data_IF_565405328629
#
_entry.id   IF_565405328629
#
_cell.length_a   1.000
_cell.length_b   1.000
_cell.length_c   1.000
_cell.angle_alpha   90.00
_cell.angle_beta   90.00
_cell.angle_gamma   90.00
#
_symmetry.space_group_name_H-M   'P 1'
#
loop_
_entity.id
_entity.type
_entity.pdbx_description
1 polymer ?
#
# COMPACT_ATOMS: atom_id res chain seq x y z
N UNK A 1 -13.68 23.07 8.37
CA UNK A 1 -14.78 22.28 8.04
C UNK A 1 -15.44 20.77 8.33
N UNK A 2 -16.71 20.92 8.80
CA UNK A 2 -16.90 19.58 9.38
C UNK A 2 -17.99 18.46 8.03
N UNK A 3 -17.37 17.41 8.09
CA UNK A 3 -17.98 16.66 6.89
C UNK A 3 -19.35 16.40 7.29
N UNK A 4 -20.58 16.15 6.96
CA UNK A 4 -21.47 16.14 7.34
C UNK A 4 -21.96 14.80 7.19
N UNK A 5 -21.33 13.84 7.40
CA UNK A 5 -22.11 12.17 7.11
C UNK A 5 -21.17 11.19 8.00
N UNK A 6 -21.37 11.51 9.64
CA UNK A 6 -20.51 10.29 10.33
C UNK A 6 -21.52 9.86 10.86
N UNK A 7 -22.82 10.45 11.51
CA UNK A 7 -24.00 9.86 12.33
C UNK A 7 -25.05 9.05 12.02
N UNK A 8 -24.86 8.62 10.03
CA UNK A 8 -25.82 7.70 10.74
C UNK A 8 -25.32 6.24 9.63
N UNK A 9 -23.84 5.87 9.32
CA UNK A 9 -23.26 4.57 9.65
C UNK A 9 -23.78 3.80 10.99
N UNK A 10 -24.47 3.78 11.63
CA UNK A 10 -24.53 3.22 12.85
C UNK A 10 -25.88 2.06 12.68
N UNK A 11 -26.39 2.30 12.17
CA UNK A 11 -27.81 1.54 12.23
C UNK A 11 -27.78 0.22 10.33
N UNK A 12 -27.12 -0.66 11.05
CA UNK A 12 -27.33 -1.87 9.93
C UNK A 12 -26.53 -2.51 10.48
N UNK A 13 -25.85 -3.46 11.00
CA UNK A 13 -25.05 -4.40 11.62
C UNK A 13 -25.40 -5.71 12.20
N UNK A 14 -26.70 -6.32 12.02
CA UNK A 14 -27.78 -7.59 12.26
C UNK A 14 -27.60 -8.10 10.65
N UNK A 15 -26.96 -8.57 10.64
CA UNK A 15 -27.04 -9.79 9.11
C UNK A 15 -26.79 -9.13 7.71
N UNK A 16 -25.90 -8.29 7.61
CA UNK A 16 -25.37 -7.81 6.03
C UNK A 16 -24.26 -9.04 6.08
N UNK A 17 -23.99 -9.35 5.06
CA UNK A 17 -22.54 -10.24 4.81
C UNK A 17 -21.91 -9.05 4.29
N UNK A 18 -20.24 -8.84 4.81
CA UNK A 18 -19.13 -8.16 4.32
C UNK A 18 -18.67 -8.70 2.90
N UNK A 19 -18.28 -7.95 1.81
CA UNK A 19 -17.92 -7.83 0.76
C UNK A 19 -16.86 -7.43 0.98
N UNK A 20 -15.51 -8.38 0.42
CA UNK A 20 -14.15 -8.60 0.37
C UNK A 20 -13.89 -7.40 -0.85
N UNK A 21 -13.59 -6.78 -0.79
CA UNK A 21 -12.72 -5.27 -2.04
C UNK A 21 -11.72 -6.18 -2.12
N UNK A 22 -10.80 -6.56 -3.19
CA UNK A 22 -9.64 -6.10 -3.49
C UNK A 22 -9.36 -5.45 -4.94
N UNK A 23 -8.08 -4.38 -4.65
CA UNK A 23 -8.03 -3.81 -5.48
C UNK A 23 -6.18 -4.59 -5.96
N UNK A 24 -6.46 -4.91 -6.95
CA UNK A 24 -5.21 -5.77 -7.48
C UNK A 24 -4.62 -5.28 -8.77
N UNK A 25 -3.45 -4.95 -9.55
CA UNK A 25 -3.22 -4.95 -10.59
C UNK A 25 -4.52 -3.73 -11.46
N UNK A 26 -4.29 -2.54 -11.00
CA UNK A 26 -5.63 -1.87 -11.01
C UNK A 26 -6.95 -2.51 -11.41
N UNK A 27 -7.03 -2.89 -11.13
CA UNK A 27 -8.26 -3.63 -11.03
C UNK A 27 -9.24 -4.34 -9.78
N UNK A 28 -10.48 -3.84 -9.53
CA UNK A 28 -11.06 -4.10 -8.36
C UNK A 28 -11.89 -5.86 -8.32
N UNK A 29 -11.67 -6.62 -7.31
CA UNK A 29 -12.11 -8.13 -7.60
C UNK A 29 -13.39 -7.82 -5.90
N UNK A 30 -14.00 -8.96 -6.04
CA UNK A 30 -14.52 -8.86 -5.29
C UNK A 30 -14.77 -10.67 -4.61
N UNK A 31 -14.76 -10.30 -3.20
CA UNK A 31 -15.26 -11.95 -2.89
C UNK A 31 -16.14 -12.14 -1.53
N UNK A 32 -17.45 -12.71 -1.71
CA UNK A 32 -18.04 -13.07 -0.83
C UNK A 32 -18.46 -14.30 0.23
N UNK A 33 -17.53 -15.70 -0.46
CA UNK A 33 -16.90 -16.73 0.02
C UNK A 33 -16.00 -16.83 0.48
N UNK A 34 -15.73 -17.70 1.49
CA UNK A 34 -14.28 -18.43 1.47
C UNK A 34 -13.58 -18.64 0.23
N UNK A 35 -14.20 -19.68 -0.57
CA UNK A 35 -13.56 -19.93 -1.86
C UNK A 35 -12.85 -18.91 -2.67
N UNK A 36 -13.58 -17.91 -3.09
CA UNK A 36 -13.17 -16.61 -3.82
C UNK A 36 -11.88 -15.92 -3.06
N UNK A 37 -12.29 -15.65 -1.36
CA UNK A 37 -11.22 -15.37 -0.56
C UNK A 37 -10.36 -15.84 -0.97
N UNK A 38 -10.23 -17.07 -0.65
CA UNK A 38 -9.09 -18.21 -0.83
C UNK A 38 -8.06 -17.97 -2.35
N UNK A 39 -9.19 -17.87 -3.43
CA UNK A 39 -8.26 -17.24 -4.31
C UNK A 39 -8.15 -16.22 -4.90
N UNK A 40 -8.55 -15.20 -4.42
CA UNK A 40 -7.79 -13.73 -4.44
C UNK A 40 -6.30 -13.77 -3.04
N UNK A 41 -6.29 -14.32 -2.32
CA UNK A 41 -4.96 -14.42 -0.99
C UNK A 41 -3.83 -15.57 -2.43
N UNK A 42 -4.85 -16.24 -2.79
CA UNK A 42 -3.34 -17.61 -3.56
C UNK A 42 -3.08 -16.59 -4.77
N UNK A 43 -3.58 -15.72 -4.81
CA UNK A 43 -3.50 -14.56 -6.39
C UNK A 43 -2.33 -13.83 -5.68
N UNK A 44 -2.27 -13.22 -4.61
CA UNK A 44 -1.59 -11.98 -4.36
C UNK A 44 -0.32 -12.94 -3.61
N UNK A 45 -0.35 -13.62 -3.12
CA UNK A 45 0.84 -14.04 -2.39
C UNK A 45 1.72 -15.30 -3.18
N UNK A 46 0.71 -15.71 -4.42
CA UNK A 46 1.81 -17.38 -4.85
C UNK A 46 1.74 -17.56 -6.23
N UNK A 47 0.77 -16.96 -6.84
CA UNK A 47 0.64 -16.31 -8.37
C UNK A 47 0.98 -14.78 -8.89
N UNK A 48 2.15 -14.78 -8.98
CA UNK A 48 2.87 -13.36 -8.76
C UNK A 48 2.93 -13.66 -10.58
N UNK A 49 1.95 -12.86 -11.22
CA UNK A 49 2.30 -12.61 -12.75
C UNK A 49 3.79 -11.98 -12.92
N UNK A 50 4.13 -11.62 -13.46
CA UNK A 50 4.79 -10.91 -13.79
C UNK A 50 4.08 -9.43 -14.32
N UNK A 51 3.96 -8.63 -13.69
CA UNK A 51 3.42 -7.42 -13.86
C UNK A 51 2.98 -7.25 -15.79
N UNK A 52 1.90 -7.70 -16.08
CA UNK A 52 0.92 -7.65 -16.70
C UNK A 52 1.13 -6.07 -17.24
N UNK A 53 2.19 -5.32 -18.11
CA UNK A 53 1.76 -3.74 -19.08
C UNK A 53 0.53 -3.11 -18.70
N UNK A 54 0.17 -2.31 -18.20
CA UNK A 54 -0.87 -1.79 -17.76
C UNK A 54 -1.82 -1.93 -19.22
N UNK A 55 -3.48 -2.09 -18.73
CA UNK A 55 -4.65 -2.20 -20.29
C UNK A 55 -3.86 -1.12 -21.02
N UNK A 56 -3.36 -0.83 -22.06
CA UNK A 56 -3.44 -0.09 -23.25
C UNK A 56 -4.93 0.55 -23.13
N UNK A 57 -4.78 1.44 -22.84
CA UNK A 57 -6.17 2.44 -22.60
C UNK A 57 -5.77 3.12 -24.54
N UNK A 58 -6.99 2.81 -24.91
CA UNK A 58 -6.85 2.96 -26.30
C UNK A 58 -6.71 4.78 -26.55
N UNK A 59 -5.93 5.41 -26.52
CA UNK A 59 -5.64 6.50 -26.98
C UNK A 59 -5.03 6.64 -28.27
N UNK A 60 -5.16 8.01 -28.99
CA UNK A 60 -4.91 7.41 -30.46
C UNK A 60 -3.25 7.29 -30.90
N UNK A 61 -3.17 6.10 -31.78
CA UNK A 61 -1.58 5.53 -31.69
C UNK A 61 -0.31 6.52 -31.55
N UNK A 62 -0.12 6.97 -30.94
CA UNK A 62 1.41 8.03 -29.81
C UNK A 62 1.82 7.87 -31.46
N UNK A 63 2.09 9.26 -32.22
CA UNK A 63 3.10 9.64 -33.31
C UNK A 63 4.92 8.33 -32.85
N UNK A 64 5.20 8.08 -33.98
CA UNK A 64 6.02 6.93 -34.68
C UNK A 64 7.28 7.72 -33.33
N UNK A 65 7.68 8.74 -33.72
CA UNK A 65 8.93 9.35 -32.53
C UNK A 65 8.79 8.70 -30.85
N UNK A 66 7.23 8.83 -30.79
CA UNK A 66 6.97 8.83 -28.97
C UNK A 66 7.32 7.15 -29.23
N UNK A 67 6.57 6.75 -29.76
CA UNK A 67 6.73 4.97 -29.51
C UNK A 67 8.35 4.41 -29.58
N UNK A 68 9.56 4.96 -30.83
CA UNK A 68 10.75 5.16 -30.75
C UNK A 68 11.58 5.78 -29.64
N UNK A 69 10.91 6.46 -29.20
CA UNK A 69 11.25 7.31 -27.95
C UNK A 69 11.21 5.89 -26.90
N UNK A 70 10.02 5.88 -26.46
CA UNK A 70 9.83 5.43 -25.15
C UNK A 70 10.18 3.28 -25.63
N UNK A 71 10.20 2.86 -26.50
CA UNK A 71 10.97 1.43 -26.87
C UNK A 71 12.86 1.65 -26.99
N UNK A 72 13.03 3.19 -27.11
CA UNK A 72 14.20 3.30 -26.72
C UNK A 72 14.76 3.66 -25.13
N UNK A 73 13.87 4.24 -24.60
CA UNK A 73 14.08 4.38 -23.01
C UNK A 73 14.54 2.57 -22.43
N UNK A 74 15.52 2.49 -21.63
CA UNK A 74 15.87 1.58 -20.91
C UNK A 74 14.21 1.60 -20.62
N UNK A 75 13.89 -0.49 -20.80
CA UNK A 75 12.61 -0.78 -20.11
C UNK A 75 12.78 -0.19 -18.53
N UNK A 76 11.46 0.31 -17.82
CA UNK A 76 11.96 -0.07 -16.41
C UNK A 76 12.05 -0.93 -16.13
N UNK A 77 13.32 -1.34 -15.44
CA UNK A 77 13.23 -2.43 -14.58
C UNK A 77 12.33 -2.02 -13.69
N UNK A 78 10.68 -2.54 -13.88
CA UNK A 78 9.87 -1.85 -12.94
C UNK A 78 10.37 -3.12 -11.59
N UNK A 79 10.31 -1.80 -10.65
CA UNK A 79 11.56 -2.51 -9.35
C UNK A 79 10.91 -3.86 -9.09
N UNK A 80 11.69 -5.11 -9.07
CA UNK A 80 11.18 -6.21 -9.07
C UNK A 80 10.65 -6.35 -7.23
N UNK A 81 10.24 -5.43 -6.69
CA UNK A 81 10.21 -5.06 -5.31
C UNK A 81 8.75 -5.84 -4.92
N UNK A 82 8.04 -6.30 -6.05
CA UNK A 82 7.03 -7.17 -5.34
C UNK A 82 5.55 -6.83 -5.93
N UNK A 83 4.66 -7.84 -5.82
CA UNK A 83 3.29 -7.27 -5.96
C UNK A 83 2.36 -7.04 -4.93
N UNK A 84 1.63 -5.58 -5.17
CA UNK A 84 0.42 -5.36 -4.58
C UNK A 84 -0.55 -5.58 -4.52
N UNK A 85 -1.53 -5.47 -3.50
CA UNK A 85 -2.66 -5.55 -3.33
C UNK A 85 -3.74 -4.65 -2.09
N UNK A 86 -4.60 -4.23 -2.07
CA UNK A 86 -5.32 -3.68 -1.01
C UNK A 86 -6.91 -4.41 -0.77
N UNK A 87 -7.07 -4.68 0.47
CA UNK A 87 -8.14 -5.62 0.56
C UNK A 87 -8.79 -5.08 2.02
N UNK A 88 -10.31 -4.28 1.57
CA UNK A 88 -11.43 -3.60 2.20
C UNK A 88 -12.14 -4.54 2.23
N UNK A 89 -13.31 -3.94 3.75
CA UNK A 89 -14.23 -5.01 3.75
C UNK A 89 -15.77 -3.62 3.58
N UNK A 90 -16.42 -4.06 3.33
CA UNK A 90 -17.82 -3.20 3.14
C UNK A 90 -18.98 -3.72 2.93
N UNK A 91 -19.86 -2.95 2.99
CA UNK A 91 -21.46 -3.32 2.97
C UNK A 91 -21.96 -3.65 1.77
N UNK A 92 -20.70 -3.21 0.67
CA UNK A 92 -21.45 -3.28 -0.76
C UNK A 92 -19.96 -3.40 -1.67
N UNK A 93 -20.15 -4.12 -2.86
CA UNK A 93 -19.10 -4.09 -3.81
C UNK A 93 -18.66 -2.24 -4.07
N UNK A 94 -17.81 -2.16 -4.13
CA UNK A 94 -16.89 -0.65 -4.51
C UNK A 94 -16.09 -0.73 -5.86
N UNK A 95 -16.13 0.80 -6.36
CA UNK A 95 -15.85 0.59 -7.54
C UNK A 95 -14.66 1.59 -7.34
N UNK A 96 -13.85 2.05 -8.79
CA UNK A 96 -12.38 2.73 -8.73
C UNK A 96 -12.79 4.09 -7.87
N UNK A 97 -13.95 4.57 -8.49
CA UNK A 97 -14.24 5.55 -7.64
C UNK A 97 -14.84 5.58 -6.24
N UNK A 98 -15.00 4.85 -5.95
CA UNK A 98 -15.15 4.25 -3.88
C UNK A 98 -14.23 4.62 -3.11
N UNK A 99 -12.83 3.96 -4.00
CA UNK A 99 -11.84 3.98 -3.38
C UNK A 99 -11.00 5.03 -2.19
N UNK A 100 -10.95 6.13 -3.12
CA UNK A 100 -10.61 7.20 -2.95
C UNK A 100 -11.11 7.97 -1.00
N UNK A 101 -11.86 7.08 -0.87
CA UNK A 101 -12.27 8.07 0.80
C UNK A 101 -13.23 7.37 1.42
N UNK A 102 -13.94 5.77 0.84
CA UNK A 102 -15.33 5.24 1.77
C UNK A 102 -14.88 3.89 2.14
N UNK A 103 -13.50 3.89 2.47
CA UNK A 103 -13.06 2.44 3.49
C UNK A 103 -13.07 2.49 4.65
N UNK A 104 -13.62 1.45 5.32
CA UNK A 104 -13.83 1.61 7.33
C UNK A 104 -12.36 0.89 7.58
N UNK A 105 -11.91 0.19 6.27
CA UNK A 105 -10.60 -0.96 6.71
C UNK A 105 -9.74 -0.77 6.02
N UNK A 106 -8.52 -1.06 5.70
CA UNK A 106 -7.59 -1.30 4.78
C UNK A 106 -6.66 -2.29 5.27
N UNK A 107 -6.48 -3.57 4.25
CA UNK A 107 -5.41 -3.97 4.36
C UNK A 107 -4.29 -4.28 3.49
N UNK A 108 -3.42 -2.90 3.27
CA UNK A 108 -2.19 -3.16 2.03
C UNK A 108 -1.46 -4.30 2.11
N UNK A 109 -1.00 -5.35 1.48
CA UNK A 109 -0.41 -6.47 1.33
C UNK A 109 0.77 -6.45 -0.33
N UNK A 110 1.63 -6.10 0.38
CA UNK A 110 3.09 -6.29 -0.45
C UNK A 110 3.79 -7.55 -0.24
N UNK A 111 4.35 -8.57 -1.36
CA UNK A 111 5.00 -9.60 -1.85
C UNK A 111 6.08 -9.38 -2.82
N UNK A 112 7.19 -9.20 -2.36
CA UNK A 112 8.02 -10.13 -3.20
C UNK A 112 8.82 -11.16 -2.98
N UNK A 113 7.93 -12.03 -4.21
CA UNK A 113 7.97 -13.76 -4.58
C UNK A 113 9.77 -14.30 -4.52
N UNK A 114 10.76 -13.33 -5.14
CA UNK A 114 12.20 -13.46 -5.92
C UNK A 114 13.00 -13.77 -4.54
N UNK A 115 12.24 -12.83 -3.44
CA UNK A 115 13.00 -13.13 -1.79
C UNK A 115 12.45 -13.77 -1.22
N UNK A 116 10.61 -13.90 -1.21
CA UNK A 116 9.87 -14.81 -0.39
C UNK A 116 9.44 -14.53 0.75
N UNK A 117 9.32 -12.54 0.07
CA UNK A 117 8.99 -11.72 1.73
C UNK A 117 8.01 -10.81 1.07
N UNK A 118 6.99 -10.92 2.37
CA UNK A 118 6.54 -9.37 2.30
C UNK A 118 6.18 -8.78 3.68
N UNK A 119 5.61 -7.53 3.15
CA UNK A 119 4.90 -6.84 4.00
C UNK A 119 3.54 -6.52 4.57
N UNK A 120 2.99 -6.07 5.37
CA UNK A 120 1.39 -5.51 5.51
C UNK A 120 1.56 -4.35 6.29
N UNK A 121 0.75 -3.69 5.70
CA UNK A 121 0.31 -2.23 6.46
C UNK A 121 -1.26 -2.05 6.69
N UNK A 122 -1.64 -1.93 7.62
CA UNK A 122 -3.67 -1.77 8.20
C UNK A 122 -3.60 -0.48 8.64
N UNK A 123 -4.69 -0.02 8.20
CA UNK A 123 -5.34 1.56 8.92
C UNK A 123 -6.82 1.31 9.01
N UNK A 124 -7.28 2.01 9.96
CA UNK A 124 -8.85 2.47 9.34
C UNK A 124 -9.16 3.75 9.52
N UNK A 125 -10.03 4.31 8.49
CA UNK A 125 -10.18 5.23 8.17
C UNK A 125 -11.05 6.45 9.72
N UNK A 126 -11.04 8.03 9.29
CA UNK A 126 -12.24 8.27 10.46
C UNK A 126 -13.37 8.32 9.85
N UNK A 127 -13.86 8.04 11.00
CA UNK A 127 -15.10 7.51 11.13
C UNK A 127 -15.70 5.91 10.40
N UNK A 128 -14.90 5.46 10.81
CA UNK A 128 -14.88 3.63 10.50
C UNK A 128 -16.38 3.06 11.50
N UNK A 129 -16.68 2.30 10.96
CA UNK A 129 -17.39 1.82 11.43
C UNK A 129 -16.63 0.33 12.55
N UNK A 130 -15.04 0.00 12.15
CA UNK A 130 -14.59 -0.83 13.19
C UNK A 130 -14.59 -0.35 14.04
N UNK A 131 -14.77 -1.36 14.86
CA UNK A 131 -14.63 -0.93 16.39
C UNK A 131 -13.21 -0.97 16.83
N UNK A 132 -11.91 -0.41 17.62
CA UNK A 132 -11.01 -0.35 17.85
C UNK A 132 -10.90 0.79 18.57
N UNK A 133 -9.34 0.64 19.69
CA UNK A 133 -9.42 1.50 20.57
C UNK A 133 -8.65 2.98 19.93
N UNK A 134 -9.03 4.03 20.16
CA UNK A 134 -8.89 5.14 19.69
C UNK A 134 -7.35 5.27 19.21
N UNK A 135 -6.28 4.60 20.03
CA UNK A 135 -4.76 4.50 20.39
C UNK A 135 -4.25 3.86 18.90
N UNK A 136 -5.40 2.78 18.41
CA UNK A 136 -5.04 1.80 17.61
C UNK A 136 -5.48 2.56 16.15
N UNK A 137 -6.94 3.44 16.48
CA UNK A 137 -7.43 4.34 15.23
C UNK A 137 -6.31 5.40 14.49
N UNK A 138 -4.91 6.00 15.88
CA UNK A 138 -4.51 7.29 15.04
C UNK A 138 -3.41 6.81 14.51
N UNK A 139 -3.04 5.84 14.19
CA UNK A 139 -1.71 5.25 13.40
C UNK A 139 -2.31 4.19 12.38
N UNK A 140 -0.97 4.39 11.71
CA UNK A 140 -0.48 2.96 10.40
C UNK A 140 -0.08 2.50 11.27
N UNK A 141 -0.38 1.03 11.22
CA UNK A 141 0.09 -0.16 11.74
C UNK A 141 0.80 -0.81 10.35
N UNK A 142 1.89 -1.32 10.70
CA UNK A 142 2.90 -2.26 9.71
C UNK A 142 3.50 -3.88 10.45
N UNK A 143 3.53 -4.26 9.59
CA UNK A 143 4.14 -6.01 9.95
C UNK A 143 5.14 -5.63 10.99
N UNK A 144 5.35 -6.07 12.18
CA UNK A 144 6.60 -6.29 12.74
C UNK A 144 7.54 -7.48 12.69
N UNK A 145 8.79 -7.98 12.51
CA UNK A 145 9.74 -9.03 12.31
C UNK A 145 10.98 -8.49 13.19
N UNK A 146 10.53 -9.12 14.40
CA UNK A 146 11.28 -9.39 15.60
C UNK A 146 12.94 -10.29 15.08
N UNK A 147 12.65 -10.82 13.81
CA UNK A 147 14.10 -11.53 13.01
C UNK A 147 14.02 -11.26 11.74
N UNK A 148 13.98 -9.82 11.10
CA UNK A 148 14.48 -9.19 9.74
C UNK A 148 15.53 -10.13 9.37
N UNK A 149 15.35 -10.42 7.89
CA UNK A 149 16.38 -10.98 7.22
C UNK A 149 17.91 -10.39 7.11
N UNK A 150 18.94 -10.64 6.96
CA UNK A 150 20.00 -9.68 7.23
C UNK A 150 20.07 -9.51 5.87
N UNK A 151 19.59 -9.25 4.77
CA UNK A 151 19.60 -8.93 3.25
C UNK A 151 18.22 -7.91 3.43
N UNK A 152 18.50 -6.90 2.63
CA UNK A 152 17.35 -6.35 2.01
C UNK A 152 16.33 -7.13 1.31
N UNK A 153 15.38 -7.21 1.70
CA UNK A 153 14.60 -7.92 0.90
C UNK A 153 13.34 -7.25 -0.56
N UNK A 154 13.32 -6.11 -0.12
CA UNK A 154 13.24 -4.81 -1.39
C UNK A 154 11.69 -5.36 -1.80
N UNK A 155 11.02 -5.20 -0.42
CA UNK A 155 9.19 -5.35 -0.47
C UNK A 155 8.67 -4.00 -1.01
N UNK A 156 7.96 -3.47 -1.57
CA UNK A 156 7.37 -2.10 -2.46
C UNK A 156 6.22 -1.95 -0.93
N UNK A 157 6.21 -0.72 -0.98
CA UNK A 157 5.50 0.23 0.12
C UNK A 157 4.51 1.08 -0.57
N UNK A 158 5.06 1.82 -2.00
CA UNK A 158 3.73 2.80 -2.59
C UNK A 158 4.55 2.30 -3.80
N UNK A 159 3.68 1.79 -4.71
CA UNK A 159 4.11 1.45 -6.07
C UNK A 159 4.51 3.02 -7.17
N UNK A 160 3.68 3.89 -6.06
CA UNK A 160 3.34 4.95 -7.23
C UNK A 160 4.91 5.90 -6.77
N UNK A 161 5.29 5.23 -6.03
CA UNK A 161 7.01 5.91 -5.67
C UNK A 161 7.34 5.07 -5.18
N UNK A 162 9.05 4.69 -5.67
CA UNK A 162 9.63 3.42 -5.47
C UNK A 162 10.08 3.67 -4.07
N UNK A 163 8.99 3.67 -2.91
CA UNK A 163 9.24 3.54 -1.51
C UNK A 163 9.53 2.31 -1.50
N UNK A 164 9.75 1.36 -0.11
CA UNK A 164 10.43 0.12 0.39
C UNK A 164 9.87 -0.26 1.96
N UNK A 165 9.40 -0.96 2.23
CA UNK A 165 9.31 -1.47 3.58
C UNK A 165 10.40 -1.88 4.36
N UNK A 166 10.90 -0.95 5.39
CA UNK A 166 11.85 -1.21 6.43
C UNK A 166 11.97 -2.76 6.58
N UNK A 167 13.59 -3.73 6.23
CA UNK A 167 13.52 -5.24 6.38
C UNK A 167 12.77 -5.75 7.92
N UNK A 168 12.87 -5.10 8.79
CA UNK A 168 12.42 -5.13 10.52
C UNK A 168 10.38 -5.21 9.84
N UNK A 169 10.07 -4.51 8.94
CA UNK A 169 8.77 -4.87 8.18
C UNK A 169 8.07 -6.14 7.85
N UNK A 170 9.27 -6.69 7.04
CA UNK A 170 9.42 -7.64 6.12
C UNK A 170 9.09 -9.02 6.99
N UNK A 171 8.18 -10.20 6.36
CA UNK A 171 7.76 -11.53 6.91
C UNK A 171 7.92 -12.39 6.00
N UNK A 172 8.26 -13.37 6.18
CA UNK A 172 8.54 -14.65 5.16
C UNK A 172 7.36 -14.86 4.65
N UNK A 173 6.72 -15.31 3.55
CA UNK A 173 5.30 -15.01 3.06
C UNK A 173 4.36 -16.24 3.61
N UNK A 174 5.04 -17.27 3.92
CA UNK A 174 3.60 -17.87 4.86
C UNK A 174 3.33 -17.39 6.00
N UNK A 175 4.31 -16.20 6.50
CA UNK A 175 3.51 -15.75 7.78
C UNK A 175 2.74 -14.41 6.89
N UNK A 176 2.68 -13.90 6.15
CA UNK A 176 1.96 -12.89 5.04
C UNK A 176 0.67 -13.62 4.89
N UNK A 177 0.73 -15.19 4.39
CA UNK A 177 -0.37 -15.86 4.11
C UNK A 177 -1.40 -15.89 5.39
N UNK A 178 -0.36 -16.26 6.00
CA UNK A 178 -1.12 -16.78 7.46
C UNK A 178 -2.58 -15.32 8.16
N UNK A 179 -1.82 -14.49 7.72
CA UNK A 179 -2.10 -13.10 8.05
C UNK A 179 -3.24 -12.65 7.21
N UNK A 180 -3.35 -12.66 6.60
CA UNK A 180 -4.52 -12.31 5.11
C UNK A 180 -5.41 -13.36 5.16
N UNK A 181 -5.17 -14.49 5.39
CA UNK A 181 -6.31 -15.51 5.89
C UNK A 181 -7.19 -15.01 7.25
N UNK A 182 -6.12 -14.75 8.32
CA UNK A 182 -6.92 -14.50 9.54
C UNK A 182 -7.87 -13.17 9.29
N UNK A 183 -7.16 -12.32 8.77
CA UNK A 183 -8.29 -11.16 8.00
C UNK A 183 -9.46 -11.13 7.37
N UNK A 184 -9.43 -12.64 6.66
CA UNK A 184 -10.40 -13.12 5.64
C UNK A 184 -11.38 -13.32 6.41
N UNK A 185 -11.41 -14.29 7.24
CA UNK A 185 -11.97 -15.79 8.09
C UNK A 185 -12.49 -14.71 9.26
N UNK A 186 -11.85 -14.17 9.62
CA UNK A 186 -12.06 -12.84 10.51
C UNK A 186 -13.89 -11.98 10.06
N UNK A 187 -13.00 -11.65 9.18
CA UNK A 187 -14.06 -10.75 8.25
C UNK A 187 -14.86 -9.52 9.03
N UNK A 188 -13.85 -8.81 10.29
CA UNK A 188 -14.22 -7.41 10.49
C UNK A 188 -13.91 -6.50 10.46
N UNK A 189 -12.54 -6.42 9.61
CA UNK A 189 -12.10 -5.90 9.32
C UNK A 189 -10.72 -5.26 10.41
N UNK A 190 -10.72 -5.90 11.85
CA UNK A 190 -9.77 -6.05 12.37
C UNK A 190 -8.47 -6.53 12.07
N UNK A 191 -7.19 -5.90 12.61
CA UNK A 191 -5.31 -6.29 11.51
C UNK A 191 -5.72 -7.78 12.54
N UNK A 192 -4.80 -9.01 11.79
CA UNK A 192 -4.61 -9.75 11.72
C UNK A 192 -3.81 -9.88 13.71
N UNK A 193 -4.06 -11.11 14.38
CA UNK A 193 -3.58 -11.10 16.16
C UNK A 193 -2.32 -12.28 15.61
N UNK A 194 -2.13 -12.72 14.36
CA UNK A 194 -1.09 -13.85 14.68
C UNK A 194 0.02 -13.35 13.98
N UNK A 195 0.44 -12.11 13.23
CA UNK A 195 1.54 -10.93 13.47
C UNK A 195 1.82 -9.91 14.64
N UNK A 196 2.71 -9.52 15.34
CA UNK A 196 3.41 -8.89 15.30
C UNK A 196 2.83 -7.22 14.54
N UNK A 197 2.98 -5.68 15.52
CA UNK A 197 2.66 -4.96 15.02
C UNK A 197 3.28 -3.42 15.28
N UNK A 198 4.02 -2.79 14.64
CA UNK A 198 4.52 -1.38 15.01
C UNK A 198 3.64 -0.28 14.46
N UNK A 199 4.04 1.06 15.19
CA UNK A 199 3.21 2.02 14.28
C UNK A 199 4.26 2.43 12.93
N UNK A 200 3.73 3.11 12.44
CA UNK A 200 4.42 3.61 10.98
C UNK A 200 3.65 4.68 10.24
N UNK A 201 3.87 4.81 8.95
CA UNK A 201 3.36 5.85 8.02
C UNK A 201 2.99 5.42 6.40
N UNK A 202 2.14 5.72 6.02
CA UNK A 202 1.39 5.00 4.94
C UNK A 202 2.88 4.79 3.74
N UNK A 203 3.85 5.54 3.97
CA UNK A 203 4.98 5.34 3.44
C UNK A 203 5.78 3.71 3.29
N UNK A 204 5.52 2.90 4.58
CA UNK A 204 5.97 2.16 5.01
C UNK A 204 6.92 1.88 5.69
N UNK A 205 7.33 3.04 6.75
CA UNK A 205 7.76 3.54 7.08
C UNK A 205 7.83 3.76 8.51
N UNK A 206 8.58 2.95 9.81
CA UNK A 206 8.16 2.69 10.69
C UNK A 206 8.58 3.70 11.92
N UNK A 207 7.58 4.26 12.82
CA UNK A 207 8.04 5.01 13.60
C UNK A 207 8.93 4.81 14.86
N UNK A 208 9.17 3.77 15.12
CA UNK A 208 10.19 3.21 16.04
C UNK A 208 11.81 3.16 15.84
N UNK A 209 11.68 3.42 14.60
CA UNK A 209 13.09 3.47 14.20
C UNK A 209 13.51 5.10 14.00
N UNK A 210 15.11 5.30 14.36
CA UNK A 210 15.29 6.51 15.32
C UNK A 210 16.20 6.72 14.08
N UNK A 211 16.61 6.26 12.51
CA UNK A 211 17.19 7.02 11.88
C UNK A 211 16.18 7.67 11.11
N UNK A 212 16.28 9.08 10.35
CA UNK A 212 15.44 8.98 8.78
C UNK A 212 16.02 7.92 7.80
N UNK A 213 15.75 7.08 7.27
CA UNK A 213 15.47 5.98 6.04
C UNK A 213 15.66 6.94 4.95
N UNK A 214 17.37 7.69 4.83
CA UNK A 214 17.58 8.40 3.76
C UNK A 214 17.90 7.17 2.26
N UNK A 215 16.84 6.57 2.17
CA UNK A 215 16.66 5.63 1.33
C UNK A 215 16.56 6.89 0.01
N UNK A 216 17.28 7.91 -0.48
CA UNK A 216 17.44 8.66 -1.31
C UNK A 216 16.99 8.33 -2.30
N UNK A 217 15.95 7.78 -2.55
CA UNK A 217 15.70 8.14 -4.22
C UNK A 217 16.19 9.45 -5.03
N UNK A 218 17.61 9.72 -4.82
CA UNK A 218 18.11 10.01 -5.71
C UNK A 218 17.50 10.05 -7.46
N UNK A 219 16.89 10.59 -8.11
CA UNK A 219 16.77 10.77 -9.56
C UNK A 219 17.76 10.50 -9.89
N UNK A 220 18.65 9.75 -10.32
CA UNK A 220 19.50 9.52 -11.14
C UNK A 220 19.83 10.28 -12.65
N UNK A 221 18.50 11.32 -13.00
CA UNK A 221 18.27 11.66 -13.99
C UNK A 221 19.33 13.18 -13.93
N UNK A 222 19.97 12.34 -15.22
CA UNK A 222 20.96 13.69 -15.22
C UNK A 222 20.08 15.31 -15.52
N UNK A 223 18.93 15.39 -15.81
CA UNK A 223 18.71 16.21 -15.41
C UNK A 223 17.77 16.90 -14.46
N UNK A 224 18.20 16.50 -13.41
CA UNK A 224 17.84 16.54 -11.43
C UNK A 224 18.76 17.68 -11.63
N UNK A 225 20.29 17.89 -11.93
CA UNK A 225 20.93 18.99 -11.31
C UNK A 225 20.72 20.48 -11.77
N UNK A 226 19.81 20.82 -12.58
CA UNK A 226 18.98 21.99 -12.91
C UNK A 226 18.05 22.40 -11.48
N UNK A 227 18.58 22.25 -10.65
CA UNK A 227 18.28 23.03 -9.39
C UNK A 227 17.21 24.55 -9.94
N UNK A 228 15.87 24.31 -9.68
CA UNK A 228 15.06 25.06 -10.15
C UNK A 228 13.19 25.16 -10.28
N UNK A 229 13.35 24.14 -11.22
CA UNK A 229 12.09 24.14 -12.07
C UNK A 229 11.18 22.73 -11.86
N UNK A 230 11.62 21.89 -10.45
CA UNK A 230 10.80 20.77 -10.19
C UNK A 230 10.04 20.90 -9.26
N UNK A 231 8.67 20.48 -9.86
CA UNK A 231 7.47 20.69 -8.51
C UNK A 231 7.39 20.24 -7.31
N UNK A 232 8.65 18.88 -7.38
CA UNK A 232 9.05 17.98 -5.98
C UNK A 232 9.88 18.33 -5.62
N UNK A 233 10.27 19.36 -5.77
CA UNK A 233 11.38 19.50 -4.08
C UNK A 233 11.03 20.97 -3.41
N UNK A 234 9.64 20.39 -2.53
CA UNK A 234 9.42 21.35 -1.62
C UNK A 234 10.38 21.74 -0.74
N UNK A 235 11.17 22.86 -0.59
CA UNK A 235 12.29 23.46 -0.12
C UNK A 235 11.82 23.71 1.49
N UNK A 236 12.49 22.58 2.28
CA UNK A 236 12.44 22.94 3.59
C UNK A 236 13.19 23.50 3.96
N UNK A 237 12.65 25.11 4.25
CA UNK A 237 12.64 26.01 5.59
C UNK A 237 14.49 26.16 5.33
N UNK A 238 14.80 27.55 5.07
CA UNK A 238 15.96 28.50 5.29
C UNK A 238 15.28 29.76 6.68
N UNK A 239 15.63 29.00 7.63
CA UNK A 239 16.01 29.63 8.87
C UNK A 239 17.34 30.03 8.87
N UNK A 240 17.23 31.27 8.39
CA UNK A 240 18.69 32.18 9.29
C UNK A 240 18.48 33.27 8.51
N UNK A 241 17.87 34.39 9.57
CA UNK A 241 18.51 35.76 9.09
C UNK A 241 18.16 36.27 10.71
N UNK A 242 19.31 35.95 11.58
CA UNK A 242 19.26 37.14 12.71
C UNK A 242 20.11 38.53 11.87
N UNK A 243 19.43 39.60 11.85
CA UNK A 243 19.96 40.50 12.29
C UNK A 243 20.22 41.41 14.13
N UNK A 244 21.53 41.13 14.08
CA UNK A 244 22.21 42.08 15.04
C UNK A 244 21.98 44.04 14.48
N UNK A 245 21.41 44.71 14.46
CA UNK A 245 21.19 45.99 14.83
C UNK A 245 20.11 46.56 15.65
#
# INVERSE_FOLDING_TARGET
>A
MLFPGCREREIARKGRTLILNALMHGRIRHAETWAEMSQLITEVVENLPDPEPPPKQESEPAPAWVREALESLPKPDWPDGGMTAQFIFAGQRLDMDDLTGQFDNYLHIAVNAATGYGALMWLVTEGTTVSVAPSIAEHVWISDNPYPPAFDPDVISDPGFPRYHHPHSTLPVGQIRAAVEEFCRNGTGHRPECISWTPGELSGRRLDTPEPEERITLCEDPWCDQAGWHPYHAVGTSQDANPMA
#
